data_IF_237779623220
#
_entry.id   IF_237779623220
#
_cell.length_a   1.000
_cell.length_b   1.000
_cell.length_c   1.000
_cell.angle_alpha   90.00
_cell.angle_beta   90.00
_cell.angle_gamma   90.00
#
_symmetry.space_group_name_H-M   'P 1'
#
loop_
_entity.id
_entity.type
_entity.pdbx_description
1 polymer ?
#
# COMPACT_ATOMS: atom_id res chain seq x y z
N UNK A 1 -24.89 -7.11 -3.62
CA UNK A 1 -23.44 -6.31 -4.15
C UNK A 1 -23.60 -7.31 -5.49
N UNK A 2 -23.25 -6.07 -6.72
CA UNK A 2 -23.33 -6.83 -8.15
C UNK A 2 -21.62 -7.43 -8.03
N UNK A 3 -21.32 -7.87 -8.96
CA UNK A 3 -20.30 -8.39 -9.26
C UNK A 3 -19.66 -7.01 -9.74
N UNK A 4 -18.04 -7.02 -10.12
CA UNK A 4 -17.41 -5.94 -10.32
C UNK A 4 -16.86 -5.97 -11.55
N UNK A 5 -17.22 -5.28 -12.24
CA UNK A 5 -16.59 -5.04 -13.37
C UNK A 5 -14.90 -5.16 -13.76
N UNK A 6 -14.71 -4.86 -12.92
CA UNK A 6 -12.62 -4.82 -12.77
C UNK A 6 -12.44 -5.15 -11.96
N UNK A 7 -10.97 -5.67 -11.38
CA UNK A 7 -10.50 -6.21 -10.44
C UNK A 7 -9.06 -5.59 -10.46
N UNK A 8 -8.34 -4.56 -10.22
CA UNK A 8 -7.07 -4.20 -10.32
C UNK A 8 -5.97 -4.38 -9.37
N UNK A 9 -5.25 -4.73 -9.34
CA UNK A 9 -4.19 -5.29 -8.78
C UNK A 9 -3.03 -4.47 -8.75
N UNK A 10 -3.19 -3.55 -7.39
CA UNK A 10 -1.64 -2.74 -7.33
C UNK A 10 -0.54 -2.92 -6.65
N UNK A 11 0.40 -3.21 -6.92
CA UNK A 11 1.75 -3.15 -5.62
C UNK A 11 1.88 -1.99 -5.36
N UNK A 12 2.35 -1.97 -4.29
CA UNK A 12 2.55 -0.84 -3.43
C UNK A 12 4.26 -0.09 -3.97
N UNK A 13 4.19 1.41 -4.24
CA UNK A 13 5.30 1.86 -4.54
C UNK A 13 6.65 1.70 -3.95
N UNK A 14 7.48 2.20 -4.76
CA UNK A 14 9.03 2.44 -3.97
C UNK A 14 9.19 2.72 -2.70
N UNK A 15 9.43 2.02 -1.68
CA UNK A 15 9.78 2.33 -0.27
C UNK A 15 10.90 2.50 -0.12
N UNK A 16 11.44 3.02 1.56
CA UNK A 16 12.81 3.03 1.86
C UNK A 16 13.79 1.84 1.67
N UNK A 17 12.65 0.84 1.90
CA UNK A 17 13.42 -0.67 2.12
C UNK A 17 13.63 -1.27 0.73
N UNK A 18 12.87 -0.78 -0.12
CA UNK A 18 13.69 -1.32 -1.71
C UNK A 18 14.61 -0.35 -2.06
N UNK A 19 14.63 0.61 -1.39
CA UNK A 19 16.12 1.03 -2.08
C UNK A 19 17.25 0.97 -1.02
N UNK A 20 17.43 0.65 0.51
CA UNK A 20 18.21 0.18 1.32
C UNK A 20 17.42 -0.76 2.38
N UNK A 21 17.81 -2.65 1.95
CA UNK A 21 17.38 -3.28 2.87
C UNK A 21 18.17 -3.14 4.11
N UNK A 22 19.03 -2.36 4.64
CA UNK A 22 19.52 -2.36 6.19
C UNK A 22 18.51 -1.43 6.98
N UNK A 23 17.63 -1.09 6.12
CA UNK A 23 16.61 0.11 6.91
C UNK A 23 15.15 -1.07 8.11
N UNK A 24 15.88 -2.21 7.76
CA UNK A 24 14.86 -3.25 8.42
C UNK A 24 15.72 -3.64 9.56
N UNK A 25 16.75 -3.21 10.05
CA UNK A 25 17.59 -3.34 11.55
C UNK A 25 17.12 -2.60 11.96
N UNK A 26 16.73 -1.10 11.53
CA UNK A 26 16.17 -0.02 12.81
C UNK A 26 14.96 0.57 12.52
N UNK A 27 14.05 -0.17 11.50
CA UNK A 27 12.48 0.34 11.24
C UNK A 27 11.55 -1.06 10.96
N UNK A 28 10.67 -1.50 11.50
CA UNK A 28 10.19 -2.56 11.84
C UNK A 28 9.47 -2.59 9.88
N UNK A 29 9.69 -3.55 9.69
CA UNK A 29 8.96 -3.54 7.83
C UNK A 29 7.56 -2.92 7.82
N UNK A 30 7.01 -3.24 8.52
CA UNK A 30 5.39 -2.44 8.17
C UNK A 30 5.17 -1.41 8.19
N UNK A 31 6.39 -0.55 8.94
CA UNK A 31 6.46 0.57 9.19
C UNK A 31 7.27 1.35 8.40
N UNK A 32 7.74 1.12 7.57
CA UNK A 32 8.64 1.12 6.55
C UNK A 32 8.12 1.93 5.34
N UNK A 33 8.42 3.70 5.09
CA UNK A 33 7.56 4.35 4.48
C UNK A 33 8.21 4.34 2.83
N UNK A 34 7.21 4.78 2.33
CA UNK A 34 6.97 5.39 0.79
C UNK A 34 8.88 6.34 0.98
N UNK A 35 9.01 6.10 -0.53
CA UNK A 35 10.45 7.28 -0.93
C UNK A 35 9.50 8.58 -1.40
N UNK A 36 10.28 9.66 -1.79
CA UNK A 36 9.58 10.74 -2.58
C UNK A 36 9.45 10.28 -3.64
N UNK A 37 10.11 9.76 -4.20
CA UNK A 37 9.75 9.11 -5.83
C UNK A 37 8.51 8.16 -5.94
N UNK A 38 8.57 7.19 -4.83
CA UNK A 38 7.16 6.18 -4.39
C UNK A 38 6.08 6.85 -4.63
N UNK A 39 5.90 8.26 -3.97
CA UNK A 39 4.60 8.72 -3.80
C UNK A 39 4.50 9.35 -5.25
N UNK A 40 5.56 9.73 -5.76
CA UNK A 40 5.21 10.50 -7.06
C UNK A 40 5.04 9.34 -8.42
N UNK A 41 5.32 7.84 -8.27
CA UNK A 41 5.13 6.97 -8.70
C UNK A 41 3.22 6.31 -8.49
N UNK A 42 2.92 6.28 -6.83
CA UNK A 42 1.44 6.22 -6.48
C UNK A 42 0.39 7.32 -7.06
N UNK A 43 1.23 8.80 -7.37
CA UNK A 43 0.14 9.58 -8.13
C UNK A 43 0.12 9.20 -9.43
N UNK A 44 1.00 8.89 -10.10
CA UNK A 44 1.02 8.60 -11.77
C UNK A 44 0.14 7.02 -11.99
N UNK A 45 0.10 6.49 -10.84
CA UNK A 45 -0.83 5.46 -10.64
C UNK A 45 -2.30 5.64 -10.99
N UNK A 46 -2.72 6.80 -9.98
CA UNK A 46 -4.13 7.07 -9.54
C UNK A 46 -4.66 7.75 -10.73
N UNK A 47 -3.65 8.62 -11.42
CA UNK A 47 -4.17 9.14 -13.36
C UNK A 47 -4.14 8.40 -13.98
N UNK A 48 -3.48 7.08 -14.06
CA UNK A 48 -3.56 6.07 -14.88
C UNK A 48 -4.94 5.34 -15.01
N UNK A 49 -5.17 5.26 -13.51
CA UNK A 49 -6.42 4.39 -12.72
C UNK A 49 -8.14 5.58 -13.51
N UNK A 50 -7.80 6.59 -13.20
CA UNK A 50 -8.47 7.35 -13.90
C UNK A 50 -8.92 7.13 -15.40
N UNK A 51 -8.30 6.92 -16.36
CA UNK A 51 -8.49 6.90 -17.30
C UNK A 51 -9.32 5.34 -17.48
N UNK A 52 -9.22 4.56 -16.61
CA UNK A 52 -9.74 3.11 -17.22
C UNK A 52 -11.40 3.03 -16.52
N UNK A 53 -11.34 4.13 -15.72
CA UNK A 53 -12.57 4.02 -14.67
C UNK A 53 -13.96 5.05 -15.19
N UNK A 54 -14.81 4.39 -15.35
CA UNK A 54 -16.33 5.08 -15.89
C UNK A 54 -16.77 5.88 -14.58
N UNK A 55 -17.48 7.06 -15.38
CA UNK A 55 -18.38 7.62 -13.84
C UNK A 55 -19.08 6.91 -13.46
N UNK A 56 -19.93 6.08 -13.87
CA UNK A 56 -20.45 5.01 -12.58
C UNK A 56 -19.98 4.19 -11.83
N UNK A 57 -19.06 3.77 -12.30
CA UNK A 57 -17.88 2.63 -11.59
C UNK A 57 -18.34 3.66 -9.90
N UNK A 58 -18.39 2.29 -8.78
CA UNK A 58 -17.74 2.41 -7.77
C UNK A 58 -16.66 1.64 -7.33
N UNK A 59 -15.99 2.32 -6.00
CA UNK A 59 -14.19 1.69 -5.81
C UNK A 59 -14.75 1.14 -4.28
N UNK A 60 -13.73 0.06 -4.64
CA UNK A 60 -13.98 -0.80 -3.63
C UNK A 60 -12.37 -0.86 -2.73
N UNK A 61 -11.53 -0.74 -2.09
CA UNK A 61 -10.12 -0.17 -2.11
C UNK A 61 -9.89 -1.37 -0.89
N UNK A 62 -9.28 -2.55 -1.45
CA UNK A 62 -8.35 -3.20 -0.47
C UNK A 62 -6.78 -3.00 0.23
N UNK A 63 -6.36 -2.64 0.92
CA UNK A 63 -5.26 -2.37 0.99
C UNK A 63 -4.56 -2.80 2.24
N UNK A 64 -3.50 -3.36 2.26
CA UNK A 64 -2.60 -4.15 3.49
C UNK A 64 -2.73 -2.89 4.64
N UNK A 65 -2.44 -3.15 5.42
CA UNK A 65 -1.83 -2.41 6.95
C UNK A 65 -0.63 -1.64 7.35
N UNK A 66 0.04 -2.57 5.80
CA UNK A 66 2.19 -1.76 5.48
C UNK A 66 1.60 -0.49 5.51
N UNK A 67 2.86 0.49 6.07
CA UNK A 67 2.38 1.67 5.43
C UNK A 67 2.76 2.14 4.54
N UNK A 68 3.69 1.52 3.84
CA UNK A 68 4.12 2.15 2.09
C UNK A 68 2.75 1.58 1.21
N UNK A 69 2.02 0.93 1.95
CA UNK A 69 0.93 0.13 1.16
C UNK A 69 -0.39 1.53 1.05
N UNK A 70 -0.32 1.45 2.44
CA UNK A 70 -1.43 2.62 2.68
C UNK A 70 -0.82 4.06 2.50
N UNK A 71 0.20 4.68 2.26
CA UNK A 71 0.71 5.76 2.12
C UNK A 71 0.47 5.66 0.25
N UNK A 72 0.46 4.63 -0.51
CA UNK A 72 0.41 4.12 -1.96
C UNK A 72 -0.96 4.42 -2.32
N UNK A 73 -1.98 3.78 -1.61
CA UNK A 73 -3.63 3.76 -1.87
C UNK A 73 -3.68 5.18 -1.52
N UNK A 74 -3.30 6.08 -0.55
CA UNK A 74 -3.42 7.59 -0.50
C UNK A 74 -3.50 8.52 -1.12
N UNK A 75 -2.30 8.46 -1.54
CA UNK A 75 -1.57 9.19 -3.07
C UNK A 75 -2.31 8.70 -4.58
N UNK A 76 -2.97 7.62 -4.86
CA UNK A 76 -3.61 7.27 -5.87
C UNK A 76 -4.95 7.80 -5.72
N UNK A 77 -5.86 7.90 -4.46
CA UNK A 77 -6.88 8.47 -4.02
C UNK A 77 -6.89 9.85 -4.32
N UNK A 78 -6.02 10.60 -3.83
CA UNK A 78 -5.59 11.80 -3.61
C UNK A 78 -5.54 12.63 -5.42
N UNK A 79 -5.38 11.66 -5.80
CA UNK A 79 -5.04 11.38 -7.56
C UNK A 79 -6.14 11.95 -8.70
N UNK A 80 -6.78 10.42 -7.74
CA UNK A 80 -8.38 10.51 -8.48
C UNK A 80 -9.35 11.98 -8.30
N UNK A 81 -9.29 12.43 -7.02
CA UNK A 81 -9.71 13.87 -7.26
C UNK A 81 -10.99 13.71 -5.98
N UNK A 82 -12.04 14.73 -6.25
CA UNK A 82 -13.08 14.99 -4.87
C UNK A 82 -14.05 14.11 -5.53
N UNK A 83 -14.75 14.10 -7.20
CA UNK A 83 -15.11 12.96 -7.50
C UNK A 83 -15.59 11.84 -7.25
N UNK A 84 -14.64 11.07 -6.84
CA UNK A 84 -14.40 9.75 -6.56
C UNK A 84 -14.52 9.91 -4.49
N UNK A 85 -14.00 10.34 -4.25
CA UNK A 85 -14.42 10.75 -2.28
C UNK A 85 -15.92 9.66 -2.21
N UNK A 86 -16.89 10.32 -2.35
CA UNK A 86 -18.11 9.65 -2.17
C UNK A 86 -18.47 8.05 -2.91
N UNK A 87 -17.83 7.89 -4.01
CA UNK A 87 -17.65 6.39 -4.43
C UNK A 87 -16.85 5.56 -3.98
N UNK A 88 -15.97 5.29 -3.55
CA UNK A 88 -14.78 4.97 -3.03
C UNK A 88 -14.81 4.50 -1.82
N UNK A 89 -14.97 3.17 -1.27
CA UNK A 89 -14.87 2.44 0.07
C UNK A 89 -13.51 1.76 0.21
N UNK A 90 -12.90 1.85 1.33
CA UNK A 90 -11.02 1.56 2.04
C UNK A 90 -11.82 0.73 2.87
N UNK A 91 -11.13 -0.64 2.82
CA UNK A 91 -10.71 -1.54 3.55
C UNK A 91 -9.35 -1.96 3.59
N UNK A 92 -8.81 -2.16 5.35
CA UNK A 92 -7.99 -2.34 5.53
C UNK A 92 -7.87 -4.34 5.61
N UNK A 93 -6.96 -4.32 4.54
CA UNK A 93 -6.91 -6.24 4.62
C UNK A 93 -5.51 -6.65 5.49
N UNK A 94 -5.62 -7.40 6.02
CA UNK A 94 -4.56 -7.75 7.06
C UNK A 94 -4.17 -8.80 6.18
N UNK A 95 -4.57 -9.87 6.02
CA UNK A 95 -4.41 -10.78 4.79
C UNK A 95 -3.71 -11.09 3.83
N UNK A 96 -3.63 -9.28 3.04
CA UNK A 96 -3.23 -9.06 2.32
C UNK A 96 -1.89 -8.76 2.48
N UNK A 97 -1.47 -8.58 3.74
CA UNK A 97 0.53 -8.17 3.59
C UNK A 97 1.55 -9.23 3.01
N UNK A 98 2.27 -8.07 3.06
CA UNK A 98 3.65 -9.04 2.31
C UNK A 98 4.23 -10.02 2.91
N UNK A 99 4.67 -11.22 2.59
CA UNK A 99 4.81 -12.63 2.78
C UNK A 99 6.18 -12.45 4.01
N UNK A 100 6.21 -12.50 5.45
CA UNK A 100 7.39 -12.35 5.88
C UNK A 100 8.13 -13.35 5.75
N UNK A 101 9.36 -13.25 5.29
CA UNK A 101 10.86 -13.89 4.78
C UNK A 101 11.33 -14.29 5.97
N UNK A 102 11.07 -15.82 6.04
CA UNK A 102 11.82 -16.98 7.04
C UNK A 102 13.24 -15.65 7.73
N UNK A 103 13.90 -15.07 6.81
CA UNK A 103 14.81 -14.04 7.76
C UNK A 103 14.27 -12.86 8.86
N UNK A 104 13.25 -12.56 8.19
CA UNK A 104 12.22 -11.64 8.62
C UNK A 104 11.67 -11.88 9.77
N UNK A 105 10.88 -13.29 10.38
CA UNK A 105 10.83 -13.80 11.33
C UNK A 105 11.93 -14.13 12.25
N UNK A 106 13.11 -14.76 11.95
CA UNK A 106 14.17 -14.69 12.65
C UNK A 106 14.68 -13.45 13.07
N UNK A 107 14.77 -12.39 12.59
CA UNK A 107 14.83 -11.08 13.55
C UNK A 107 14.24 -10.16 14.38
N UNK A 108 12.67 -10.45 14.06
CA UNK A 108 11.80 -10.33 14.76
C UNK A 108 12.03 -11.19 16.10
N UNK A 109 11.86 -12.24 16.33
CA UNK A 109 11.81 -13.42 17.00
C UNK A 109 13.93 -12.84 18.02
N UNK A 110 14.88 -12.67 17.25
CA UNK A 110 15.96 -12.16 18.22
C UNK A 110 15.31 -10.50 19.17
N UNK A 111 14.77 -9.59 18.24
CA UNK A 111 14.10 -8.24 18.95
C UNK A 111 13.32 -8.18 19.75
N UNK A 112 12.44 -9.32 20.18
CA UNK A 112 11.77 -9.55 21.43
C UNK A 112 12.20 -10.40 22.51
N UNK A 113 13.63 -10.88 22.04
CA UNK A 113 14.15 -11.28 23.54
C UNK A 113 15.12 -10.30 24.17
N UNK A 114 15.77 -8.93 23.48
CA UNK A 114 16.33 -8.62 24.07
C UNK A 114 15.57 -7.42 24.43
N UNK A 115 14.23 -7.26 25.14
CA UNK A 115 13.52 -6.60 25.54
C UNK A 115 13.00 -7.19 27.19
N UNK A 116 13.67 -7.80 27.52
CA UNK A 116 13.27 -8.18 29.12
C UNK A 116 14.55 -7.82 29.87
#
# INVERSE_FOLDING_TARGET
MGRPRLIILIRHAQSEGNQNKAIHQTIPDHRVKLTQFGHEQARAAGHRLKDILLPSDTLQVYTSPYRRTRETTANILESLGDDWKEKTTVYEEPRIREQASTESLMANRQQMRTTE
#
